data_IF_610780712142
#
_entry.id   IF_610780712142
#
_cell.length_a   1.000
_cell.length_b   1.000
_cell.length_c   1.000
_cell.angle_alpha   90.00
_cell.angle_beta   90.00
_cell.angle_gamma   90.00
#
_symmetry.space_group_name_H-M   'P 1'
#
loop_
_entity.id
_entity.type
_entity.pdbx_description
1 polymer ?
#
# COMPACT_ATOMS: atom_id res chain seq x y z
N UNK A 1 -9.92 12.23 -8.25
CA UNK A 1 -9.69 10.70 -8.34
C UNK A 1 -8.67 10.17 -7.55
N UNK A 2 -8.68 8.75 -6.88
CA UNK A 2 -7.32 8.45 -6.24
C UNK A 2 -6.22 8.27 -7.43
N UNK A 3 -5.25 8.54 -6.93
CA UNK A 3 -3.55 8.10 -7.78
C UNK A 3 -2.94 6.78 -6.74
N UNK A 4 -1.98 6.19 -7.78
CA UNK A 4 -1.50 5.23 -6.96
C UNK A 4 0.19 6.45 -6.56
N UNK A 5 0.26 6.06 -5.01
CA UNK A 5 1.40 7.29 -4.46
C UNK A 5 2.39 6.15 -4.26
N UNK A 6 4.01 6.57 -4.13
CA UNK A 6 4.82 5.57 -3.92
C UNK A 6 6.03 6.47 -3.42
N UNK A 7 7.26 5.95 -3.26
CA UNK A 7 8.63 6.05 -2.46
C UNK A 7 8.75 6.71 -4.21
N UNK A 8 9.70 7.86 -3.91
CA UNK A 8 10.63 8.84 -5.00
C UNK A 8 11.55 7.30 -5.57
N UNK A 9 12.28 6.23 -4.70
CA UNK A 9 13.07 5.23 -5.55
C UNK A 9 12.47 4.77 -6.15
N UNK A 10 10.71 4.38 -5.77
CA UNK A 10 10.17 2.96 -6.86
C UNK A 10 9.50 4.23 -8.19
N UNK A 11 9.07 5.52 -8.40
CA UNK A 11 8.94 6.18 -8.73
C UNK A 11 10.02 6.99 -10.13
N UNK A 12 10.80 6.29 -9.85
CA UNK A 12 11.89 6.67 -10.70
C UNK A 12 12.36 5.66 -11.82
N UNK A 13 11.84 4.42 -11.29
CA UNK A 13 11.75 3.17 -11.98
C UNK A 13 10.76 2.59 -12.79
N UNK A 14 11.62 2.08 -14.03
CA UNK A 14 10.01 1.92 -14.89
C UNK A 14 9.87 0.33 -14.53
N UNK A 15 9.02 -0.56 -14.75
CA UNK A 15 8.35 -1.95 -14.31
C UNK A 15 8.78 -2.15 -15.19
N UNK A 16 9.67 -3.51 -15.19
CA UNK A 16 9.97 -5.07 -15.59
C UNK A 16 8.62 -6.11 -15.48
N UNK A 17 8.99 -6.84 -16.64
CA UNK A 17 8.32 -8.28 -16.98
C UNK A 17 8.57 -9.53 -16.20
N UNK A 18 8.22 -9.75 -14.64
CA UNK A 18 9.14 -10.82 -14.48
C UNK A 18 8.45 -12.21 -14.26
N UNK A 19 7.11 -12.01 -15.25
CA UNK A 19 5.94 -13.11 -14.88
C UNK A 19 6.10 -14.11 -15.82
N UNK A 20 7.14 -14.84 -16.90
CA UNK A 20 7.85 -15.75 -17.18
C UNK A 20 9.02 -16.06 -16.60
N UNK A 21 9.75 -14.94 -15.83
CA UNK A 21 10.80 -15.24 -15.03
C UNK A 21 11.11 -16.51 -13.93
N UNK A 22 9.49 -16.66 -13.35
CA UNK A 22 9.37 -17.53 -12.52
C UNK A 22 9.71 -19.43 -12.59
N UNK A 23 10.35 -19.84 -13.69
CA UNK A 23 10.49 -20.75 -14.45
C UNK A 23 11.73 -20.97 -14.77
N UNK A 24 12.51 -19.92 -14.86
CA UNK A 24 13.87 -19.78 -15.91
C UNK A 24 15.29 -19.38 -14.30
N UNK A 25 15.85 -20.13 -14.56
CA UNK A 25 17.23 -20.25 -13.82
C UNK A 25 17.73 -18.78 -13.93
N UNK A 26 17.22 -17.90 -13.32
CA UNK A 26 18.17 -16.21 -14.28
C UNK A 26 18.77 -15.74 -12.35
N UNK A 27 19.97 -15.54 -13.11
CA UNK A 27 20.90 -14.76 -12.72
C UNK A 27 20.49 -13.57 -12.54
N UNK A 28 19.61 -12.95 -12.46
CA UNK A 28 18.86 -11.31 -12.24
C UNK A 28 20.09 -10.89 -11.00
N UNK A 29 20.55 -9.54 -11.47
CA UNK A 29 20.97 -9.07 -9.99
C UNK A 29 19.87 -8.71 -8.54
N UNK A 30 20.44 -8.79 -7.63
CA UNK A 30 19.58 -8.08 -6.84
C UNK A 30 19.33 -6.88 -6.56
N UNK A 31 17.82 -7.04 -6.73
CA UNK A 31 16.95 -6.11 -6.95
C UNK A 31 17.03 -5.15 -5.29
N UNK A 32 18.01 -3.99 -5.91
CA UNK A 32 18.26 -3.01 -4.77
C UNK A 32 16.90 -2.53 -3.81
N UNK A 33 15.52 -2.41 -4.49
CA UNK A 33 14.55 -2.54 -3.43
C UNK A 33 14.28 -3.47 -2.61
N UNK A 34 14.47 -4.89 -2.70
CA UNK A 34 14.06 -6.11 -1.94
C UNK A 34 14.00 -5.25 -1.01
N UNK A 35 12.55 -6.40 -0.15
CA UNK A 35 12.49 -5.51 1.47
C UNK A 35 12.01 -4.11 1.79
N UNK A 36 11.58 -3.39 0.70
CA UNK A 36 11.02 -2.11 1.34
C UNK A 36 9.92 -2.15 2.29
N UNK A 37 10.15 -1.56 2.86
CA UNK A 37 8.88 -0.94 3.96
C UNK A 37 8.87 0.64 3.63
N UNK A 38 7.31 0.53 2.95
CA UNK A 38 7.51 1.90 2.99
C UNK A 38 6.30 2.97 3.66
N UNK A 39 6.25 3.74 4.53
CA UNK A 39 5.05 4.28 5.35
C UNK A 39 4.06 5.40 4.66
N UNK A 40 2.88 5.69 4.85
CA UNK A 40 2.72 6.31 3.95
C UNK A 40 1.29 7.12 5.64
N UNK A 41 1.22 8.42 5.47
CA UNK A 41 0.46 9.31 6.51
C UNK A 41 -0.22 10.11 6.32
N UNK A 42 -1.74 10.49 6.29
CA UNK A 42 -2.42 11.71 6.41
C UNK A 42 -3.53 12.18 7.13
N UNK A 43 -3.55 13.01 7.95
CA UNK A 43 -4.27 14.08 8.39
C UNK A 43 -5.74 14.16 7.76
N UNK A 44 -6.72 14.01 8.69
CA UNK A 44 -7.78 14.53 7.70
C UNK A 44 -9.09 14.77 9.24
N UNK A 45 -9.99 15.86 8.70
CA UNK A 45 -10.64 16.46 9.91
C UNK A 45 -12.41 16.14 9.57
N UNK A 46 -13.15 15.38 10.66
CA UNK A 46 -14.62 15.58 10.53
C UNK A 46 -14.95 16.23 11.22
N UNK A 47 -15.96 16.88 11.18
CA UNK A 47 -16.50 17.84 11.52
C UNK A 47 -17.94 17.23 12.94
N UNK A 48 -18.24 16.41 11.78
CA UNK A 48 -18.88 15.18 13.34
C UNK A 48 -18.77 13.89 13.32
N UNK A 49 -19.07 12.55 13.55
CA UNK A 49 -19.41 10.88 13.09
C UNK A 49 -20.26 10.97 12.14
N UNK A 50 -19.66 10.38 10.99
CA UNK A 50 -21.06 9.83 10.18
C UNK A 50 -21.68 8.64 10.30
N UNK A 51 -22.72 8.90 9.31
CA UNK A 51 -23.40 7.08 9.89
C UNK A 51 -22.71 6.07 9.35
N UNK A 52 -22.06 6.33 8.07
CA UNK A 52 -21.72 5.72 6.98
C UNK A 52 -19.62 5.98 6.70
N UNK A 53 -18.99 4.95 6.73
CA UNK A 53 -17.53 4.94 6.64
C UNK A 53 -17.02 3.92 6.17
N UNK A 54 -16.78 4.20 4.57
CA UNK A 54 -16.21 2.80 3.76
C UNK A 54 -14.43 3.47 3.31
N UNK A 55 -13.73 2.86 3.83
CA UNK A 55 -12.13 2.86 2.57
C UNK A 55 -12.03 2.31 1.86
N UNK A 56 -11.59 1.91 0.73
CA UNK A 56 -11.09 0.96 -0.42
C UNK A 56 -9.57 1.41 0.06
N UNK A 57 -8.99 0.35 -0.10
CA UNK A 57 -7.70 0.41 -0.25
C UNK A 57 -7.03 -1.26 -1.00
N UNK A 58 -5.96 -0.80 -1.60
CA UNK A 58 -4.96 -1.69 -1.93
C UNK A 58 -3.64 -1.19 -2.04
N UNK A 59 -2.45 -1.96 -2.03
CA UNK A 59 -1.06 -2.02 -2.08
C UNK A 59 -0.53 -3.01 -3.27
N UNK A 60 0.65 -2.59 -3.62
CA UNK A 60 1.34 -3.36 -4.71
C UNK A 60 3.22 -3.25 -3.31
N UNK A 61 3.40 -4.72 -2.84
CA UNK A 61 2.71 -5.52 -2.94
C UNK A 61 1.45 -5.88 -1.62
N UNK A 62 1.80 -5.49 -0.51
CA UNK A 62 0.96 -5.59 0.56
C UNK A 62 0.95 -4.32 1.41
N UNK A 63 -0.02 -4.48 2.27
CA UNK A 63 -0.48 -3.06 3.24
C UNK A 63 -0.71 -3.52 5.05
N UNK A 64 -0.38 -3.11 5.99
CA UNK A 64 -0.89 -2.58 7.02
C UNK A 64 -1.52 -1.58 7.07
N UNK A 65 -2.75 -1.48 7.62
CA UNK A 65 -3.69 -0.08 7.82
C UNK A 65 -3.74 -0.21 9.01
N UNK A 66 -3.78 1.33 9.63
CA UNK A 66 -4.04 1.99 11.17
C UNK A 66 -4.71 2.76 10.75
N UNK A 67 -5.81 3.02 11.85
CA UNK A 67 -6.37 4.65 11.48
C UNK A 67 -6.41 4.71 13.07
N UNK A 68 -5.83 6.54 13.99
CA UNK A 68 -5.65 6.40 14.88
C UNK A 68 -4.47 5.60 16.06
N UNK A 69 -4.15 4.97 15.06
CA UNK A 69 -2.84 4.40 16.11
C UNK A 69 -3.60 2.83 16.25
N UNK A 70 -4.37 2.25 15.83
CA UNK A 70 -5.32 1.70 15.98
C UNK A 70 -4.95 0.59 14.63
N UNK A 71 -4.66 -1.08 14.68
CA UNK A 71 -4.31 -1.81 13.72
C UNK A 71 -5.87 -2.26 13.01
N UNK A 72 -6.41 -1.75 11.57
CA UNK A 72 -8.04 -2.04 11.44
C UNK A 72 -7.20 -3.42 10.41
N UNK A 73 -6.64 -3.64 9.63
CA UNK A 73 -6.54 -4.61 8.67
C UNK A 73 -5.21 -4.76 7.73
N UNK A 74 -5.01 -5.98 7.09
CA UNK A 74 -3.61 -6.04 5.71
C UNK A 74 -4.19 -6.98 4.87
N UNK A 75 -3.38 -6.58 3.67
CA UNK A 75 -4.04 -7.11 2.56
C UNK A 75 -3.02 -6.65 1.40
N UNK A 76 -3.43 -6.56 0.02
CA UNK A 76 -4.51 -7.06 -0.57
C UNK A 76 -4.19 -8.55 -0.58
N UNK A 77 -5.38 -9.41 -1.18
CA UNK A 77 -4.99 -10.20 -1.75
C UNK A 77 -4.07 -10.14 -3.13
N UNK A 78 -3.48 -11.27 -3.25
CA UNK A 78 -2.38 -11.11 -4.76
C UNK A 78 -3.50 -10.44 -6.19
N UNK A 79 -2.84 -10.09 -6.54
CA UNK A 79 -3.38 -9.59 -7.83
C UNK A 79 -2.17 -9.64 -9.05
N UNK A 80 -2.49 -9.30 -10.33
CA UNK A 80 -1.76 -9.44 -11.31
C UNK A 80 -1.63 -7.41 -11.20
N UNK A 81 -0.80 -7.00 -11.97
CA UNK A 81 -0.42 -5.33 -12.52
C UNK A 81 -1.54 -4.90 -13.59
N UNK A 82 -2.39 -5.82 -14.06
CA UNK A 82 -3.71 -5.77 -14.88
C UNK A 82 -4.90 -5.86 -14.41
N UNK A 83 -4.66 -6.47 -13.17
CA UNK A 83 -6.47 -6.10 -12.33
C UNK A 83 -6.06 -6.79 -10.78
N UNK A 84 -5.70 -5.43 -10.58
CA UNK A 84 -4.94 -5.21 -8.91
C UNK A 84 -6.67 -5.44 -7.65
N UNK A 85 -6.69 -6.25 -7.18
CA UNK A 85 -7.71 -6.76 -5.93
C UNK A 85 -7.57 -5.36 -4.83
N UNK A 86 -8.54 -4.82 -4.62
CA UNK A 86 -8.68 -3.84 -3.15
C UNK A 86 -9.84 -4.63 -2.01
N UNK A 87 -9.74 -3.60 -0.93
CA UNK A 87 -10.67 -4.18 -0.09
C UNK A 87 -11.15 -2.86 0.17
N UNK A 88 -12.49 -3.57 0.32
CA UNK A 88 -13.77 -2.53 1.15
C UNK A 88 -13.65 -2.46 2.73
N UNK A 89 -13.21 -1.55 3.32
CA UNK A 89 -13.57 -1.71 4.75
C UNK A 89 -14.17 -0.83 5.83
N UNK A 90 -15.74 -1.40 6.00
CA UNK A 90 -15.70 -0.41 6.90
C UNK A 90 -15.09 -0.04 8.24
N UNK A 91 -14.73 1.31 8.23
CA UNK A 91 -13.75 2.11 9.05
C UNK A 91 -14.41 3.26 10.19
N UNK A 92 -15.90 3.13 10.10
CA UNK A 92 -16.64 3.66 11.05
C UNK A 92 -15.77 3.59 12.77
N UNK A 93 -15.64 2.57 13.20
CA UNK A 93 -15.53 2.25 14.62
C UNK A 93 -14.34 2.85 14.89
N UNK A 94 -12.79 3.29 14.20
CA UNK A 94 -12.05 3.74 14.20
C UNK A 94 -12.08 5.07 14.38
N UNK A 95 -12.94 5.93 13.78
CA UNK A 95 -13.37 7.34 13.76
C UNK A 95 -13.66 7.93 14.77
N UNK A 96 -13.22 9.33 14.68
CA UNK A 96 -13.84 9.95 15.72
C UNK A 96 -14.12 11.48 15.39
N UNK A 97 -14.82 12.00 15.76
CA UNK A 97 -15.09 13.84 15.62
C UNK A 97 -13.46 14.46 15.77
N UNK A 98 -13.68 15.77 15.21
CA UNK A 98 -12.18 16.21 15.03
C UNK A 98 -10.92 15.63 13.98
N UNK A 99 -9.42 15.96 14.94
CA UNK A 99 -8.63 14.82 13.71
C UNK A 99 -8.57 13.47 13.83
N UNK A 100 -8.22 13.03 12.73
CA UNK A 100 -8.01 11.53 12.30
C UNK A 100 -6.95 11.66 12.15
N UNK A 101 -6.18 10.30 11.66
CA UNK A 101 -5.03 10.06 11.25
C UNK A 101 -5.03 8.48 10.49
N UNK A 102 -4.66 8.61 8.87
CA UNK A 102 -4.86 7.19 8.16
C UNK A 102 -3.19 7.25 8.46
N UNK A 103 -2.92 5.79 9.02
CA UNK A 103 -1.39 5.31 8.44
C UNK A 103 -1.23 3.85 7.99
N UNK A 104 -0.55 4.01 6.62
CA UNK A 104 -0.77 2.55 6.11
C UNK A 104 0.91 2.55 5.79
N UNK A 105 1.32 1.10 6.14
CA UNK A 105 2.78 0.62 6.07
C UNK A 105 2.27 -0.38 4.84
N UNK A 106 3.05 -0.36 3.84
CA UNK A 106 3.13 -1.23 2.51
C UNK A 106 4.51 -1.88 2.77
N UNK A 107 4.89 -2.99 2.03
CA UNK A 107 5.76 -3.72 2.14
C UNK A 107 5.92 -4.33 0.69
N UNK A 108 7.32 -4.31 -0.45
CA UNK A 108 7.75 -4.25 -1.57
C UNK A 108 8.97 -5.61 -1.21
N UNK A 109 8.42 -6.94 -1.58
CA UNK A 109 8.86 -7.73 -0.97
C UNK A 109 10.63 -8.66 -2.25
N UNK A 110 10.32 -7.95 -3.39
CA UNK A 110 11.26 -7.65 -4.45
C UNK A 110 11.83 -9.10 -5.02
N UNK A 111 10.88 -10.36 -4.82
CA UNK A 111 11.29 -11.79 -4.78
C UNK A 111 10.85 -11.81 -5.98
N UNK A 112 11.02 -12.92 -6.56
CA UNK A 112 10.55 -13.84 -8.15
C UNK A 112 10.56 -15.00 -7.61
N UNK A 113 9.46 -15.46 -7.51
CA UNK A 113 8.98 -17.21 -7.01
C UNK A 113 7.81 -17.32 -7.46
N UNK A 114 7.30 -18.97 -7.43
CA UNK A 114 6.06 -19.91 -8.13
C UNK A 114 5.20 -18.93 -7.53
N UNK A 115 4.76 -18.54 -6.38
CA UNK A 115 3.48 -17.67 -5.67
C UNK A 115 3.50 -15.99 -5.85
N UNK A 116 4.34 -15.80 -6.17
CA UNK A 116 4.50 -14.02 -5.77
C UNK A 116 5.01 -13.29 -7.26
N UNK A 117 4.79 -12.32 -7.94
CA UNK A 117 5.19 -11.83 -8.82
C UNK A 117 5.32 -10.20 -8.38
N UNK A 118 6.48 -10.77 -7.29
CA UNK A 118 7.16 -9.26 -6.84
C UNK A 118 8.53 -8.95 -7.86
N UNK A 119 9.32 -8.09 -6.91
CA UNK A 119 10.23 -7.40 -7.81
C UNK A 119 10.14 -7.24 -9.21
N UNK A 120 8.81 -6.73 -9.72
CA UNK A 120 9.03 -6.30 -11.35
C UNK A 120 8.97 -4.44 -10.81
N UNK A 121 9.71 -4.03 -10.12
CA UNK A 121 9.48 -2.58 -9.52
C UNK A 121 8.40 -1.56 -9.53
N UNK A 122 7.44 -2.55 -9.07
CA UNK A 122 6.24 -1.73 -9.22
C UNK A 122 5.56 -1.96 -7.74
N UNK A 123 5.12 -0.66 -7.09
CA UNK A 123 5.31 -0.49 -5.40
C UNK A 123 4.21 0.87 -5.27
N UNK A 124 3.22 0.67 -4.72
CA UNK A 124 2.44 1.75 -4.42
C UNK A 124 1.49 1.48 -3.16
N UNK A 125 0.26 2.74 -3.31
CA UNK A 125 -0.79 2.58 -2.30
C UNK A 125 -1.31 3.01 -3.15
N UNK A 126 -3.02 2.73 -3.14
CA UNK A 126 -4.44 3.28 -3.42
C UNK A 126 -5.28 2.91 -2.84
N UNK A 127 -6.12 4.55 -2.21
CA UNK A 127 -6.57 4.05 -1.14
C UNK A 127 -7.78 5.33 -1.58
N UNK A 128 -9.08 5.05 -1.44
CA UNK A 128 -10.31 6.70 -0.78
C UNK A 128 -10.78 6.12 0.23
N UNK A 129 -11.08 7.44 0.65
CA UNK A 129 -12.14 7.17 2.36
C UNK A 129 -13.53 7.72 1.96
N UNK A 130 -14.78 6.92 1.93
CA UNK A 130 -15.98 8.04 1.67
C UNK A 130 -16.89 7.96 2.77
N UNK A 131 -17.36 9.37 3.62
CA UNK A 131 -18.30 8.86 4.81
C UNK A 131 -19.81 9.65 4.14
N UNK A 132 -20.50 9.29 4.50
CA UNK A 132 -22.24 9.17 4.24
C UNK A 132 -22.28 9.88 2.96
N UNK A 133 -21.65 8.66 1.60
CA UNK A 133 -21.08 8.85 0.06
C UNK A 133 -20.34 10.32 -0.25
N UNK A 134 -19.82 10.53 0.73
CA UNK A 134 -18.83 12.24 0.40
C UNK A 134 -17.64 11.24 0.53
N UNK A 135 -16.81 11.73 -0.79
CA UNK A 135 -15.40 11.63 -0.79
C UNK A 135 -14.56 12.25 0.41
N UNK A 136 -14.05 11.98 1.48
CA UNK A 136 -13.55 12.77 2.53
C UNK A 136 -12.20 12.98 2.39
N UNK A 137 -11.35 11.68 1.37
CA UNK A 137 -9.98 11.40 1.61
C UNK A 137 -9.53 10.94 0.47
N UNK A 138 -8.50 10.81 -0.15
CA UNK A 138 -7.80 9.97 -1.59
C UNK A 138 -6.39 10.00 -1.44
N UNK A 139 -5.89 8.99 -2.01
CA UNK A 139 -4.42 8.77 -2.43
C UNK A 139 -4.13 9.54 -2.97
N UNK A 140 -3.19 10.52 -2.79
CA UNK A 140 -3.02 12.00 -3.49
C UNK A 140 -1.50 12.31 -2.92
N UNK A 141 -1.04 13.34 -4.19
CA UNK A 141 0.81 13.85 -3.32
C UNK A 141 0.70 14.80 -2.20
N UNK A 142 -0.70 14.86 -1.17
CA UNK A 142 -0.47 15.21 0.07
C UNK A 142 0.01 14.17 1.35
N UNK A 143 0.14 12.72 0.82
CA UNK A 143 0.46 12.40 2.16
C UNK A 143 1.57 12.17 2.14
N UNK A 144 1.85 12.24 3.39
CA UNK A 144 3.67 12.31 3.94
C UNK A 144 3.84 10.88 4.07
N UNK A 145 5.29 10.92 3.24
CA UNK A 145 5.52 9.49 2.93
C UNK A 145 7.17 9.13 3.01
N UNK A 146 7.48 8.12 3.75
CA UNK A 146 8.61 7.82 4.41
C UNK A 146 9.40 6.24 4.27
N UNK A 147 10.59 6.08 3.97
CA UNK A 147 11.14 4.74 4.04
C UNK A 147 11.27 4.07 5.46
N UNK A 148 10.69 3.20 5.64
CA UNK A 148 10.74 2.47 7.15
C UNK A 148 12.16 1.90 6.30
N UNK A 149 13.20 2.34 7.96
CA UNK A 149 14.27 1.27 7.66
C UNK A 149 14.94 0.22 9.32
N UNK A 150 13.91 0.14 9.81
CA UNK A 150 13.50 -0.54 10.94
C UNK A 150 13.62 -2.36 10.67
N UNK A 151 13.35 -2.68 9.69
CA UNK A 151 13.26 -4.23 9.13
C UNK A 151 14.95 -4.48 8.25
N UNK A 152 15.24 -5.69 8.68
CA UNK A 152 16.32 -6.04 7.85
C UNK A 152 15.82 -7.44 6.79
N UNK A 153 16.38 -7.47 5.68
CA UNK A 153 15.81 -8.86 4.89
C UNK A 153 16.30 -10.20 5.53
N UNK A 154 15.34 -11.06 5.72
CA UNK A 154 15.64 -11.96 6.57
C UNK A 154 16.08 -13.61 5.92
N UNK A 155 16.42 -13.09 4.55
CA UNK A 155 17.06 -14.05 3.70
C UNK A 155 16.21 -14.82 3.06
N UNK A 156 16.79 -15.56 1.87
CA UNK A 156 16.06 -16.21 0.65
C UNK A 156 15.25 -17.67 1.85
N UNK A 157 13.86 -17.63 1.87
CA UNK A 157 13.21 -18.93 2.29
C UNK A 157 13.11 -19.58 1.34
#
# INVERSE_FOLDING_TARGET
MPQWITDAAFASRLPRNVFHRQLEPIDLPADPLANAHILFRKHFTLAALPQNAILRITADDYYKLYINGVFVGQGPAPGYPTSYRYNTIDVLPYLRTGENVIAVHTYYQGLINRVWVSGDYRHGLWCDLTCDGRLILESDGSFAVHRHTGYAATGKV
#
